data_IF_950900522404
#
_entry.id   IF_950900522404
#
_cell.length_a   1.000
_cell.length_b   1.000
_cell.length_c   1.000
_cell.angle_alpha   90.00
_cell.angle_beta   90.00
_cell.angle_gamma   90.00
#
_symmetry.space_group_name_H-M   'P 1'
#
loop_
_entity.id
_entity.type
_entity.pdbx_description
1 polymer ?
#
# COMPACT_ATOMS: atom_id res chain seq x y z
N UNK A 1 -24.53 16.60 -17.68
CA UNK A 1 -22.97 17.02 -17.69
C UNK A 1 -22.30 16.15 -16.41
N UNK A 2 -21.61 15.46 -16.72
CA UNK A 2 -20.69 14.29 -15.47
C UNK A 2 -19.83 15.20 -15.34
N UNK A 3 -19.67 15.83 -14.03
CA UNK A 3 -18.32 15.82 -13.42
C UNK A 3 -17.92 14.73 -12.88
N UNK A 4 -16.25 15.15 -13.63
CA UNK A 4 -14.97 14.16 -13.70
C UNK A 4 -14.53 14.32 -12.38
N UNK A 5 -14.28 13.59 -11.56
CA UNK A 5 -13.26 13.89 -10.17
C UNK A 5 -12.41 13.16 -10.51
N UNK A 6 -11.14 13.63 -9.82
CA UNK A 6 -9.52 13.33 -10.22
C UNK A 6 -9.26 12.58 -8.82
N UNK A 7 -8.66 11.33 -8.88
CA UNK A 7 -8.01 11.09 -7.59
C UNK A 7 -6.03 11.48 -7.94
N UNK A 8 -5.86 12.15 -6.83
CA UNK A 8 -4.49 12.99 -6.96
C UNK A 8 -3.77 11.87 -5.81
N UNK A 9 -2.79 11.32 -6.28
CA UNK A 9 -1.75 10.80 -5.57
C UNK A 9 -1.14 12.06 -4.26
N UNK A 10 -1.50 12.11 -3.07
CA UNK A 10 -1.87 12.62 -1.98
C UNK A 10 -0.29 12.43 -0.68
N UNK A 11 0.29 13.55 -0.59
CA UNK A 11 1.16 13.16 0.31
C UNK A 11 0.58 13.28 1.45
N UNK A 12 0.82 12.12 2.23
CA UNK A 12 0.02 11.71 3.16
C UNK A 12 0.62 12.01 4.75
N UNK A 13 0.02 12.62 5.41
CA UNK A 13 0.27 12.70 6.97
C UNK A 13 0.42 11.42 7.35
N UNK A 14 1.29 11.31 8.47
CA UNK A 14 1.47 10.49 9.37
C UNK A 14 0.22 10.14 10.52
N UNK A 15 -0.39 10.81 10.62
CA UNK A 15 -2.19 10.82 11.52
C UNK A 15 -2.87 10.36 10.71
N UNK A 16 -3.02 10.54 9.30
CA UNK A 16 -3.76 9.69 8.38
C UNK A 16 -3.76 8.24 8.72
N UNK A 17 -2.58 7.47 8.35
CA UNK A 17 -2.20 6.27 8.77
C UNK A 17 -2.63 5.74 9.41
N UNK A 18 -2.11 6.76 10.79
CA UNK A 18 -2.66 6.18 12.27
C UNK A 18 -4.37 6.25 12.30
N UNK A 19 -5.27 7.28 12.23
CA UNK A 19 -6.23 7.07 11.90
C UNK A 19 -7.05 6.01 11.10
N UNK A 20 -6.26 5.56 10.20
CA UNK A 20 -7.18 3.81 9.06
C UNK A 20 -6.29 2.78 10.71
N UNK A 21 -5.08 2.88 11.17
CA UNK A 21 -4.97 2.30 12.07
C UNK A 21 -5.78 2.00 13.41
N UNK A 22 -6.14 2.86 13.90
CA UNK A 22 -6.92 3.01 15.54
C UNK A 22 -8.44 2.29 14.75
N UNK A 23 -8.69 2.88 13.67
CA UNK A 23 -10.09 2.00 12.98
C UNK A 23 -10.22 1.23 12.52
N UNK A 24 -9.07 0.16 12.19
CA UNK A 24 -8.60 -0.88 11.80
C UNK A 24 -9.80 -1.83 11.89
N UNK A 25 -10.91 -2.24 13.18
CA UNK A 25 -11.63 -3.13 12.98
C UNK A 25 -12.81 -2.79 12.58
N UNK A 26 -13.41 -1.80 12.31
CA UNK A 26 -13.99 -0.63 11.36
C UNK A 26 -13.50 -0.55 10.18
N UNK A 27 -12.67 -0.59 9.49
CA UNK A 27 -12.02 -0.41 8.12
C UNK A 27 -12.59 0.25 7.10
N UNK A 28 -12.39 1.27 6.72
CA UNK A 28 -13.72 1.55 5.60
C UNK A 28 -13.23 0.28 3.86
N UNK A 29 -14.00 -0.82 4.03
CA UNK A 29 -14.57 -1.95 3.12
C UNK A 29 -14.64 -1.06 1.77
N UNK A 30 -13.88 -1.61 0.48
CA UNK A 30 -13.95 -0.85 -0.60
C UNK A 30 -13.21 0.40 -0.75
N UNK A 31 -12.41 0.83 0.34
CA UNK A 31 -11.30 2.33 0.15
C UNK A 31 -9.77 1.31 0.45
N UNK A 32 -9.52 0.06 0.44
CA UNK A 32 -8.28 -0.29 0.47
C UNK A 32 -8.30 -1.26 -0.29
N UNK A 33 -7.07 -1.41 -1.10
CA UNK A 33 -6.78 -2.02 -2.12
C UNK A 33 -4.91 -2.43 -1.73
N UNK A 34 -5.33 -4.15 -2.29
CA UNK A 34 -3.98 -4.75 -1.92
C UNK A 34 -3.63 -4.96 -0.02
N UNK A 35 -4.65 -4.96 0.44
CA UNK A 35 -4.08 -5.19 1.97
C UNK A 35 -3.51 -6.32 2.08
N UNK A 36 -2.61 -6.74 2.43
CA UNK A 36 -1.72 -8.25 2.72
C UNK A 36 -2.76 -9.05 3.38
N UNK A 37 -2.16 -10.33 3.01
CA UNK A 37 -3.63 -11.48 3.71
C UNK A 37 -3.17 -11.23 5.06
N UNK A 38 -2.52 -11.34 5.51
CA UNK A 38 -2.26 -11.31 7.22
C UNK A 38 -2.89 -10.31 7.79
N UNK A 39 -2.67 -8.91 7.00
CA UNK A 39 -3.34 -7.30 7.62
C UNK A 39 -4.94 -7.60 7.46
N UNK A 40 -4.95 -8.46 6.31
CA UNK A 40 -6.42 -8.51 5.88
C UNK A 40 -7.09 -9.32 7.23
N UNK A 41 -6.58 -10.79 7.79
CA UNK A 41 -6.74 -11.40 8.68
C UNK A 41 -7.32 -10.56 10.21
N UNK A 42 -6.65 -9.47 10.30
CA UNK A 42 -6.96 -8.75 11.55
C UNK A 42 -8.27 -7.91 11.71
N UNK A 43 -9.03 -8.46 11.95
CA UNK A 43 -10.47 -8.13 12.68
C UNK A 43 -10.90 -7.21 13.93
N UNK A 44 -9.86 -7.19 14.20
CA UNK A 44 -9.94 -6.89 16.37
C UNK A 44 -9.34 -5.48 16.18
N UNK A 45 -9.76 -4.61 17.50
CA UNK A 45 -9.54 -3.43 17.49
C UNK A 45 -7.49 -3.45 17.93
N UNK A 46 -7.15 -2.55 17.79
CA UNK A 46 -5.67 -2.14 17.98
C UNK A 46 -5.48 -1.85 19.83
N UNK A 47 -4.72 -2.43 20.34
CA UNK A 47 -4.75 -2.30 21.64
C UNK A 47 -4.76 -0.79 21.85
N UNK A 48 -4.99 -0.42 23.08
CA UNK A 48 -5.08 0.99 23.08
C UNK A 48 -3.50 1.43 23.94
N UNK A 49 -3.13 3.07 22.99
CA UNK A 49 -1.95 2.91 23.66
C UNK A 49 -1.81 3.72 25.15
N UNK A 50 -1.00 2.63 25.67
CA UNK A 50 -0.80 3.23 27.64
C UNK A 50 -1.80 2.55 28.53
N UNK A 51 -2.64 1.37 28.09
CA UNK A 51 -3.12 0.05 28.80
C UNK A 51 -2.05 -0.44 29.50
N UNK A 52 -1.25 -0.95 29.06
CA UNK A 52 -0.30 -1.15 29.93
C UNK A 52 1.19 -0.44 30.17
N UNK A 53 0.75 -0.02 31.49
CA UNK A 53 1.48 0.55 32.18
C UNK A 53 3.01 -0.24 32.58
N UNK A 54 3.16 -1.46 32.17
CA UNK A 54 4.16 -2.32 32.70
C UNK A 54 5.27 -2.00 31.56
N UNK A 55 5.00 -1.59 30.75
CA UNK A 55 5.73 -1.28 29.33
C UNK A 55 6.73 0.24 29.63
N UNK A 56 6.70 0.65 30.64
CA UNK A 56 7.61 1.74 30.82
C UNK A 56 8.69 1.20 31.07
N UNK A 57 9.78 1.05 29.99
CA UNK A 57 11.42 1.05 29.66
C UNK A 57 12.17 2.56 30.55
N UNK A 58 13.73 2.35 31.23
CA UNK A 58 13.86 3.77 31.82
C UNK A 58 14.03 5.04 31.25
N UNK A 59 12.70 5.65 31.95
CA UNK A 59 12.81 6.85 31.37
C UNK A 59 11.63 7.72 30.48
N UNK A 60 11.30 6.41 29.17
CA UNK A 60 10.73 6.79 28.65
C UNK A 60 9.53 5.84 28.02
N UNK A 61 7.90 6.42 27.65
CA UNK A 61 6.66 5.81 27.76
C UNK A 61 6.82 5.35 26.14
N UNK A 62 7.97 4.05 25.94
CA UNK A 62 8.27 3.68 24.46
C UNK A 62 6.43 2.70 24.16
N UNK A 63 5.91 3.52 23.26
CA UNK A 63 4.51 2.81 23.05
C UNK A 63 4.55 2.84 21.13
N UNK A 64 4.54 1.18 20.33
CA UNK A 64 4.34 1.24 19.26
C UNK A 64 3.62 2.54 18.64
N UNK A 65 3.37 2.57 17.27
CA UNK A 65 2.47 3.32 16.57
C UNK A 65 0.67 2.40 16.62
N UNK A 66 1.08 1.05 16.21
CA UNK A 66 -0.08 0.13 16.20
C UNK A 66 0.33 -1.23 16.93
N UNK A 67 -0.85 -1.80 17.63
CA UNK A 67 0.02 -3.07 18.22
C UNK A 67 -1.52 -4.11 18.10
N UNK A 68 -1.33 -5.50 17.86
CA UNK A 68 -2.50 -6.23 17.13
C UNK A 68 -2.41 -7.18 18.02
N UNK A 69 -2.95 -8.24 18.76
CA UNK A 69 -2.90 -9.74 18.98
C UNK A 69 -4.16 -10.15 18.23
N UNK A 70 -3.35 -11.41 17.46
CA UNK A 70 -4.32 -11.68 17.07
C UNK A 70 -4.01 -13.51 17.15
N UNK A 71 -4.68 -14.39 17.75
CA UNK A 71 -4.22 -15.79 18.14
C UNK A 71 -3.19 -16.26 18.72
N UNK A 72 -2.05 -16.34 18.38
CA UNK A 72 -0.61 -16.51 18.97
C UNK A 72 0.26 -15.39 18.39
N UNK A 73 -0.38 -14.56 17.58
CA UNK A 73 0.42 -13.55 16.89
C UNK A 73 0.42 -12.32 17.40
N UNK A 74 1.07 -11.41 17.92
CA UNK A 74 1.09 -9.76 17.84
C UNK A 74 2.07 -9.13 17.15
N UNK A 75 1.40 -8.77 16.42
CA UNK A 75 1.88 -7.54 15.50
C UNK A 75 2.12 -6.49 16.30
N UNK A 76 3.41 -5.31 15.86
CA UNK A 76 3.67 -4.31 16.18
C UNK A 76 4.39 -3.57 15.25
N UNK A 77 3.28 -2.50 15.20
CA UNK A 77 3.83 -1.88 13.74
C UNK A 77 3.79 -0.64 13.67
N UNK A 78 4.85 0.00 12.91
CA UNK A 78 5.76 1.54 13.28
C UNK A 78 4.95 1.94 11.91
N UNK A 79 4.42 3.24 12.26
CA UNK A 79 3.58 3.93 10.65
C UNK A 79 4.71 4.86 10.40
N UNK A 80 4.97 5.03 9.20
CA UNK A 80 5.90 5.82 8.89
C UNK A 80 5.77 6.81 7.07
N UNK A 81 5.46 8.32 7.64
CA UNK A 81 5.56 9.28 6.24
C UNK A 81 6.92 9.61 5.87
N UNK A 82 7.03 9.39 4.66
CA UNK A 82 8.34 9.92 4.02
C UNK A 82 9.90 9.50 4.69
N UNK A 83 10.34 10.10 3.53
CA UNK A 83 12.32 9.82 4.24
C UNK A 83 12.98 10.50 5.49
N UNK A 84 12.29 11.13 6.41
CA UNK A 84 12.83 11.28 7.62
C UNK A 84 12.75 10.78 9.00
N UNK A 85 13.94 10.40 9.17
CA UNK A 85 13.48 9.38 10.39
C UNK A 85 13.62 7.74 10.42
N UNK A 86 13.61 7.36 8.96
CA UNK A 86 13.42 6.02 8.38
C UNK A 86 14.68 5.07 8.98
N UNK A 87 15.58 5.03 9.40
CA UNK A 87 16.49 4.44 10.76
C UNK A 87 16.18 4.35 11.78
N UNK A 88 15.40 5.21 12.42
CA UNK A 88 14.53 5.31 13.64
C UNK A 88 13.35 4.81 13.87
N UNK A 89 12.57 4.40 12.96
CA UNK A 89 11.40 3.51 12.58
C UNK A 89 12.32 2.17 12.67
N UNK A 90 13.12 1.71 11.99
CA UNK A 90 13.12 0.68 11.77
C UNK A 90 14.04 -0.23 13.33
N UNK A 91 15.05 0.76 14.07
CA UNK A 91 15.40 1.02 15.52
C UNK A 91 14.02 0.67 16.17
N UNK A 92 12.88 1.35 16.24
CA UNK A 92 11.94 1.41 17.11
C UNK A 92 11.33 -0.05 17.28
N UNK A 93 10.58 -0.41 16.00
CA UNK A 93 9.73 -1.36 16.04
C UNK A 93 10.89 -2.52 16.35
N UNK A 94 11.77 -2.45 16.08
CA UNK A 94 13.10 -3.92 16.63
C UNK A 94 12.93 -3.93 17.81
N UNK A 95 13.04 -2.55 18.31
CA UNK A 95 12.93 -2.52 20.11
C UNK A 95 12.03 -3.24 20.12
N UNK A 96 10.76 -2.17 20.24
CA UNK A 96 9.58 -3.33 20.61
C UNK A 96 8.73 -4.51 20.25
N UNK A 97 9.36 -4.90 19.44
CA UNK A 97 9.27 -6.44 18.96
C UNK A 97 10.33 -7.07 20.11
N UNK A 98 11.81 -6.60 20.46
CA UNK A 98 12.63 -7.85 20.96
C UNK A 98 12.24 -7.16 22.48
N UNK A 99 11.45 -6.47 23.02
CA UNK A 99 11.32 -5.83 24.36
C UNK A 99 9.86 -7.22 24.72
N UNK A 100 8.70 -7.02 24.08
CA UNK A 100 7.62 -7.74 24.08
C UNK A 100 7.84 -9.28 24.23
N UNK A 101 9.23 -9.75 23.37
CA UNK A 101 9.76 -11.15 23.24
C UNK A 101 10.03 -11.62 24.91
N UNK A 102 10.85 -10.36 25.10
CA UNK A 102 11.75 -10.86 26.61
C UNK A 102 10.51 -10.60 27.83
N UNK A 103 10.37 -9.98 27.88
CA UNK A 103 8.82 -9.76 28.98
C UNK A 103 7.78 -9.30 28.72
N UNK A 104 6.70 -9.58 27.86
CA UNK A 104 5.44 -9.71 27.85
C UNK A 104 5.16 -10.81 26.84
N UNK A 105 6.15 -12.28 27.07
CA UNK A 105 5.87 -13.03 26.62
C UNK A 105 4.59 -14.45 26.46
N UNK A 106 3.30 -13.85 28.15
CA UNK A 106 2.13 -14.47 28.46
C UNK A 106 0.88 -14.23 27.59
N UNK A 107 0.88 -12.86 26.68
CA UNK A 107 -0.10 -12.76 25.71
C UNK A 107 0.12 -13.07 24.50
N UNK A 108 1.12 -13.61 23.48
CA UNK A 108 1.74 -14.16 22.38
C UNK A 108 3.14 -14.80 22.41
N UNK A 109 2.94 -15.55 21.69
CA UNK A 109 4.09 -16.51 21.74
C UNK A 109 5.20 -15.90 20.63
N UNK A 110 4.61 -15.52 19.48
CA UNK A 110 5.33 -15.00 18.07
C UNK A 110 4.69 -13.54 18.15
N UNK A 111 6.05 -12.18 18.32
CA UNK A 111 5.79 -11.01 17.98
C UNK A 111 6.65 -10.83 16.54
N UNK A 112 5.95 -10.04 15.58
CA UNK A 112 5.78 -10.16 14.49
C UNK A 112 6.05 -8.36 14.07
N UNK A 113 7.37 -7.87 13.90
CA UNK A 113 7.62 -5.96 13.90
C UNK A 113 7.06 -5.85 12.23
N UNK A 114 6.31 -5.00 12.25
CA UNK A 114 5.75 -4.41 10.97
C UNK A 114 6.06 -3.13 10.30
N UNK A 115 6.79 -2.70 9.27
CA UNK A 115 6.83 -1.60 9.07
C UNK A 115 6.10 -1.31 8.32
N UNK A 116 5.02 -0.12 8.11
CA UNK A 116 4.25 0.28 6.97
C UNK A 116 4.62 2.16 6.59
N UNK A 117 4.93 2.31 5.70
CA UNK A 117 5.61 3.18 5.26
C UNK A 117 5.04 3.96 3.68
N UNK A 118 4.72 4.94 3.46
CA UNK A 118 5.00 5.27 2.10
C UNK A 118 6.33 4.49 1.39
N UNK A 119 6.50 4.11 0.00
CA UNK A 119 7.78 4.25 -0.40
C UNK A 119 8.91 4.77 -0.13
N UNK A 120 9.77 3.82 0.30
CA UNK A 120 11.58 4.28 0.79
C UNK A 120 12.25 3.29 0.47
N UNK A 121 12.82 3.89 -0.38
CA UNK A 121 14.05 3.15 -0.88
C UNK A 121 15.23 2.60 0.24
N UNK A 122 15.75 3.27 1.36
CA UNK A 122 16.47 2.85 1.89
C UNK A 122 16.18 1.85 3.01
N UNK A 123 14.54 2.17 3.39
CA UNK A 123 14.08 1.30 4.38
C UNK A 123 13.91 -0.19 3.31
N UNK A 124 13.56 -0.19 2.45
CA UNK A 124 13.20 -1.72 1.35
C UNK A 124 14.84 -2.04 1.04
N UNK A 125 15.88 -1.28 1.07
CA UNK A 125 17.00 -2.11 0.89
C UNK A 125 17.85 -2.44 2.38
N UNK A 126 17.44 -1.80 3.35
CA UNK A 126 18.14 -1.79 4.73
C UNK A 126 17.35 -3.38 5.11
N UNK A 127 15.79 -3.69 4.95
CA UNK A 127 15.06 -4.93 5.30
C UNK A 127 15.82 -6.05 4.54
N UNK A 128 15.48 -5.64 2.99
CA UNK A 128 15.74 -7.02 2.39
C UNK A 128 17.12 -7.29 2.31
N UNK A 129 18.24 -6.75 2.66
CA UNK A 129 19.62 -7.01 2.86
C UNK A 129 19.60 -8.05 4.35
N UNK A 130 19.41 -7.47 5.44
CA UNK A 130 19.67 -7.32 6.51
C UNK A 130 18.56 -8.53 7.37
N UNK A 131 17.43 -8.07 7.24
CA UNK A 131 15.60 -8.25 7.91
C UNK A 131 14.58 -8.79 7.04
N UNK A 132 14.95 -9.37 5.77
CA UNK A 132 13.64 -9.53 5.24
C UNK A 132 13.28 -10.71 6.15
N UNK A 133 13.76 -12.11 6.59
CA UNK A 133 12.88 -13.38 7.40
C UNK A 133 12.25 -12.02 8.76
N UNK A 134 13.01 -11.02 9.33
CA UNK A 134 12.47 -10.23 10.69
C UNK A 134 11.32 -9.84 10.44
N UNK A 135 11.00 -8.78 9.55
CA UNK A 135 10.00 -7.22 9.63
C UNK A 135 9.37 -7.61 8.04
N UNK A 136 8.02 -7.84 8.88
CA UNK A 136 7.34 -7.38 7.37
C UNK A 136 7.33 -6.10 7.04
N UNK A 137 7.28 -5.63 5.79
CA UNK A 137 7.67 -4.60 5.23
C UNK A 137 6.14 -4.25 4.25
N UNK A 138 5.80 -3.24 4.67
CA UNK A 138 4.67 -2.63 3.64
C UNK A 138 4.47 -1.25 3.43
N UNK A 139 4.60 -0.80 2.11
CA UNK A 139 4.02 0.00 1.29
C UNK A 139 2.78 0.75 1.30
N UNK A 140 2.47 1.78 1.50
CA UNK A 140 1.36 2.73 1.61
C UNK A 140 1.16 3.80 0.01
N UNK A 141 0.30 3.71 -0.88
CA UNK A 141 -0.04 5.03 -1.37
C UNK A 141 -1.43 5.63 -1.43
N UNK A 142 -1.45 7.02 -0.80
CA UNK A 142 -3.10 7.32 -0.51
C UNK A 142 -3.33 8.30 -1.59
N UNK A 143 -4.52 8.00 -2.05
CA UNK A 143 -5.12 8.40 -2.87
C UNK A 143 -6.15 9.96 -2.13
N UNK A 144 -6.42 11.06 -2.83
CA UNK A 144 -7.50 11.61 -2.38
C UNK A 144 -7.98 11.73 -3.95
N UNK A 145 -9.79 11.48 -3.24
CA UNK A 145 -10.70 11.61 -4.25
C UNK A 145 -11.04 13.24 -4.45
N UNK A 146 -11.48 14.11 -5.06
CA UNK A 146 -12.11 15.21 -5.45
C UNK A 146 -12.99 15.16 -5.26
N UNK A 147 -13.80 13.99 -5.29
CA UNK A 147 -15.77 14.19 -4.80
C UNK A 147 -16.34 15.46 -4.17
N UNK A 148 -16.28 16.05 -4.33
CA UNK A 148 -17.07 17.06 -3.44
C UNK A 148 -19.02 16.71 -3.53
N UNK A 149 -18.80 15.67 -2.75
CA UNK A 149 -20.26 14.81 -3.05
C UNK A 149 -21.19 14.65 -1.77
N UNK A 150 -21.86 15.46 -1.08
CA UNK A 150 -23.19 15.09 -0.21
C UNK A 150 -22.75 14.10 0.55
N UNK A 151 -21.50 13.03 0.82
CA UNK A 151 -21.16 12.52 2.31
C UNK A 151 -21.34 13.01 3.76
N UNK A 152 -22.56 13.65 3.82
CA UNK A 152 -23.05 14.27 5.09
C UNK A 152 -22.97 13.14 5.84
N UNK A 153 -21.73 12.34 6.28
CA UNK A 153 -21.75 11.74 8.07
C UNK A 153 -20.75 10.97 7.95
N UNK A 154 -19.96 11.34 8.63
CA UNK A 154 -18.53 11.04 8.80
C UNK A 154 -17.25 10.89 8.83
N UNK A 155 -16.58 11.89 9.99
CA UNK A 155 -15.40 11.85 10.09
C UNK A 155 -14.10 12.20 9.04
N UNK A 156 -13.91 11.55 8.65
CA UNK A 156 -13.49 11.30 7.17
C UNK A 156 -13.52 12.31 6.44
N UNK A 157 -13.55 13.66 6.39
CA UNK A 157 -14.31 15.10 5.09
C UNK A 157 -13.31 14.71 3.65
N UNK A 158 -12.61 13.86 3.54
CA UNK A 158 -11.60 13.36 2.28
C UNK A 158 -12.27 11.99 1.81
N UNK A 159 -12.45 11.22 0.94
CA UNK A 159 -13.01 9.90 1.22
C UNK A 159 -11.53 9.71 0.04
N UNK A 160 -10.39 9.32 1.09
CA UNK A 160 -8.85 8.62 0.89
C UNK A 160 -9.05 7.05 0.91
N UNK A 161 -8.35 6.92 -0.71
CA UNK A 161 -7.98 5.64 -1.01
C UNK A 161 -6.71 5.12 -0.22
N UNK A 162 -6.72 4.17 -0.20
CA UNK A 162 -5.17 3.44 0.73
C UNK A 162 -5.03 1.99 -0.23
N UNK A 163 -3.77 1.91 -1.23
CA UNK A 163 -3.73 1.13 -1.78
C UNK A 163 -2.01 0.69 -1.05
N UNK A 164 -1.73 -0.64 -0.88
CA UNK A 164 -0.54 -1.36 -0.36
C UNK A 164 0.05 -2.16 -1.48
N UNK A 165 1.65 -1.78 -1.21
CA UNK A 165 2.48 -2.91 -1.80
C UNK A 165 3.05 -3.47 -0.73
N UNK A 166 3.83 -4.43 -1.12
CA UNK A 166 4.43 -5.94 -0.45
C UNK A 166 5.62 -6.23 -1.26
N UNK A 167 6.66 -5.26 -0.85
CA UNK A 167 7.34 -5.06 -2.19
C UNK A 167 9.14 -6.25 -2.22
N UNK A 168 8.71 -6.76 -0.72
CA UNK A 168 9.70 -7.83 -0.61
C UNK A 168 8.76 -9.11 -0.40
N UNK A 169 7.77 -9.58 -0.69
CA UNK A 169 6.72 -10.56 -0.78
C UNK A 169 7.08 -11.47 -1.74
N UNK A 170 6.58 -12.81 -2.28
CA UNK A 170 7.22 -13.60 -2.98
C UNK A 170 6.81 -13.16 -4.32
N UNK A 171 7.44 -13.12 -5.48
CA UNK A 171 7.33 -12.51 -6.73
C UNK A 171 7.62 -13.84 -7.83
N UNK A 172 6.42 -14.32 -8.34
CA UNK A 172 6.37 -15.44 -9.55
C UNK A 172 5.96 -14.64 -10.95
N UNK A 173 6.86 -14.66 -11.93
CA UNK A 173 6.23 -14.58 -13.48
C UNK A 173 5.41 -15.45 -13.75
N UNK A 174 4.14 -15.22 -14.52
CA UNK A 174 3.38 -16.10 -15.18
C UNK A 174 3.03 -15.74 -16.22
N UNK A 175 3.38 -16.69 -17.17
CA UNK A 175 3.15 -16.84 -18.92
C UNK A 175 1.43 -16.70 -19.06
N UNK A 176 0.87 -17.28 -18.08
CA UNK A 176 -0.75 -16.87 -18.60
C UNK A 176 -1.40 -16.53 -17.38
N UNK A 177 -1.13 -14.98 -17.13
CA UNK A 177 -2.24 -14.23 -16.01
C UNK A 177 -3.15 -14.68 -15.79
N UNK A 178 -4.11 -14.35 -14.65
CA UNK A 178 -5.60 -14.82 -14.73
C UNK A 178 -6.49 -13.75 -15.79
N UNK A 179 -7.34 -14.87 -16.61
CA UNK A 179 -7.77 -13.95 -17.51
C UNK A 179 -8.44 -12.87 -17.65
N UNK A 180 -9.35 -12.34 -16.50
CA UNK A 180 -9.82 -11.26 -16.16
C UNK A 180 -8.58 -9.77 -16.33
N UNK A 181 -7.09 -10.14 -16.62
CA UNK A 181 -6.03 -8.95 -16.86
C UNK A 181 -5.68 -9.34 -18.04
N UNK A 182 -5.83 -10.18 -18.69
CA UNK A 182 -5.68 -10.02 -20.17
C UNK A 182 -6.98 -9.50 -20.65
N UNK A 183 -8.44 -9.37 -20.18
CA UNK A 183 -9.39 -9.23 -20.84
C UNK A 183 -9.89 -7.26 -20.28
N UNK A 184 -8.63 -7.25 -19.29
CA UNK A 184 -7.93 -5.37 -18.97
C UNK A 184 -8.22 -4.46 -20.37
N UNK A 185 -7.67 -5.04 -21.12
CA UNK A 185 -6.81 -3.90 -22.86
C UNK A 185 -6.27 -4.83 -23.37
N UNK A 186 -6.53 -5.15 -25.07
CA UNK A 186 -6.01 -6.09 -25.78
C UNK A 186 -4.78 -5.54 -26.07
N UNK A 187 -3.88 -4.55 -25.16
CA UNK A 187 -2.56 -4.28 -25.20
C UNK A 187 -2.03 -4.95 -24.24
N UNK A 188 -2.46 -5.28 -22.74
CA UNK A 188 -1.67 -5.73 -21.79
C UNK A 188 -1.54 -7.21 -22.35
N UNK A 189 -1.93 -8.33 -23.43
CA UNK A 189 -1.49 -8.99 -23.63
C UNK A 189 0.45 -9.08 -24.12
N UNK A 190 0.75 -8.02 -24.23
CA UNK A 190 1.99 -7.95 -24.49
C UNK A 190 2.84 -7.85 -23.18
N UNK A 191 2.80 -7.81 -22.40
CA UNK A 191 3.35 -7.35 -20.97
C UNK A 191 3.66 -8.58 -20.46
N UNK A 192 4.92 -8.64 -19.75
CA UNK A 192 5.10 -10.19 -19.15
C UNK A 192 4.78 -9.57 -17.44
N UNK A 193 3.35 -10.67 -17.74
CA UNK A 193 3.02 -10.23 -15.34
C UNK A 193 3.46 -11.68 -14.54
N UNK A 194 3.53 -10.47 -13.48
CA UNK A 194 4.21 -11.00 -12.08
C UNK A 194 3.23 -10.79 -11.18
N UNK A 195 2.87 -11.75 -10.65
CA UNK A 195 2.15 -12.11 -9.60
C UNK A 195 2.99 -11.68 -8.06
N UNK A 196 2.61 -11.00 -6.75
CA UNK A 196 2.94 -10.73 -5.68
C UNK A 196 2.31 -11.39 -4.67
N UNK A 197 2.47 -12.76 -4.16
CA UNK A 197 1.72 -13.56 -3.15
C UNK A 197 0.82 -13.08 -2.15
N UNK A 198 1.78 -12.04 -1.38
CA UNK A 198 0.85 -11.68 0.19
C UNK A 198 -0.18 -10.68 -0.53
N UNK A 199 -0.04 -10.05 -1.43
CA UNK A 199 -1.63 -8.78 -1.66
C UNK A 199 -2.71 -9.09 -2.57
N UNK A 200 -1.80 -10.32 -3.55
CA UNK A 200 -3.05 -10.90 -4.92
C UNK A 200 -2.93 -9.65 -5.21
N UNK A 201 -1.41 -8.93 -6.08
CA UNK A 201 -1.39 -8.29 -6.74
C UNK A 201 -0.47 -8.12 -8.01
N UNK A 202 -0.77 -7.60 -8.92
CA UNK A 202 -0.10 -8.15 -10.07
C UNK A 202 0.81 -6.94 -11.02
N UNK A 203 2.35 -7.02 -11.59
CA UNK A 203 2.79 -6.18 -12.24
C UNK A 203 3.03 -7.16 -13.88
N UNK A 204 2.50 -5.46 -14.31
CA UNK A 204 2.91 -5.80 -16.24
C UNK A 204 4.06 -4.95 -16.58
N UNK A 205 5.19 -5.94 -16.97
CA UNK A 205 6.52 -4.98 -17.47
C UNK A 205 6.54 -5.66 -18.97
N UNK A 206 7.58 -5.10 -19.66
CA UNK A 206 7.91 -4.98 -20.67
C UNK A 206 8.91 -6.07 -21.25
N UNK A 207 9.14 -6.58 -20.14
CA UNK A 207 10.77 -7.50 -19.48
C UNK A 207 10.21 -8.53 -18.69
N UNK A 208 10.40 -9.63 -18.36
CA UNK A 208 10.24 -10.29 -18.00
C UNK A 208 11.70 -10.45 -16.86
N UNK A 209 11.12 -10.52 -15.57
CA UNK A 209 11.55 -10.38 -13.96
C UNK A 209 11.91 -11.60 -13.27
N UNK A 210 12.73 -11.98 -13.09
CA UNK A 210 13.32 -13.59 -12.08
C UNK A 210 12.72 -13.26 -10.63
N UNK A 211 13.42 -11.93 -10.42
CA UNK A 211 13.44 -11.72 -9.06
C UNK A 211 12.59 -10.48 -9.09
N UNK A 212 12.27 -9.80 -8.51
CA UNK A 212 11.36 -8.67 -8.14
C UNK A 212 12.73 -7.29 -7.73
N UNK A 213 13.00 -6.42 -8.67
CA UNK A 213 13.47 -5.64 -8.51
C UNK A 213 13.53 -4.73 -7.36
N UNK A 214 14.49 -4.23 -6.13
CA UNK A 214 14.31 -3.31 -5.02
C UNK A 214 13.90 -2.29 -5.58
N UNK A 215 13.96 -1.83 -6.67
CA UNK A 215 13.63 -0.16 -7.23
C UNK A 215 13.04 -0.89 -8.81
N UNK A 216 11.83 -0.76 -8.96
CA UNK A 216 11.20 -0.82 -10.23
C UNK A 216 11.30 0.64 -11.07
N UNK A 217 12.33 0.17 -12.21
CA UNK A 217 12.80 1.45 -13.43
C UNK A 217 11.98 1.04 -14.19
N UNK A 218 12.17 2.09 -15.08
CA UNK A 218 10.88 2.31 -16.22
C UNK A 218 9.21 2.14 -16.02
N UNK A 219 8.85 1.55 -17.15
CA UNK A 219 7.59 1.75 -17.09
C UNK A 219 6.39 0.42 -16.54
N UNK A 220 5.85 0.40 -15.78
CA UNK A 220 4.64 -0.78 -15.34
C UNK A 220 3.46 -0.48 -14.88
N UNK A 221 2.50 -1.21 -15.21
CA UNK A 221 1.33 -1.88 -14.65
C UNK A 221 1.48 -2.11 -13.40
N UNK A 222 0.57 -1.56 -12.41
CA UNK A 222 0.56 -1.90 -11.02
C UNK A 222 -1.29 -2.42 -11.01
N UNK A 223 -1.62 -3.39 -10.56
CA UNK A 223 -3.52 -3.70 -10.41
C UNK A 223 -3.27 -4.53 -9.53
N UNK A 224 -4.49 -3.57 -8.78
CA UNK A 224 -4.70 -4.13 -7.25
C UNK A 224 -6.02 -4.38 -6.81
N UNK A 225 -6.59 -5.21 -6.20
CA UNK A 225 -7.71 -5.66 -6.03
C UNK A 225 -8.25 -4.94 -4.58
N UNK A 226 -9.07 -4.07 -4.91
CA UNK A 226 -10.15 -3.76 -3.52
C UNK A 226 -10.85 -5.07 -2.28
N UNK A 227 -11.00 -4.41 -1.18
CA UNK A 227 -11.00 -5.75 -0.13
C UNK A 227 -12.78 -5.57 -0.13
N UNK A 228 -13.60 -4.99 -0.57
CA UNK A 228 -15.06 -4.66 -0.83
C UNK A 228 -15.50 -6.05 -1.87
N UNK A 229 -17.18 -6.28 -1.57
CA UNK A 229 -17.77 -6.91 -2.58
C UNK A 229 -18.00 -6.69 -4.09
N UNK A 230 -17.37 -5.68 -3.82
CA UNK A 230 -17.95 -5.40 -5.35
C UNK A 230 -16.46 -5.36 -6.45
N UNK A 231 -15.54 -5.80 -6.04
CA UNK A 231 -14.60 -6.37 -6.50
C UNK A 231 -13.70 -5.14 -7.34
N UNK A 232 -13.79 -4.10 -6.63
CA UNK A 232 -12.83 -2.92 -7.73
C UNK A 232 -11.58 -3.22 -7.75
N UNK A 233 -10.70 -2.33 -8.65
CA UNK A 233 -9.49 -2.71 -8.84
C UNK A 233 -8.81 -1.19 -9.05
N UNK A 234 -7.78 -0.91 -8.33
CA UNK A 234 -7.09 -0.09 -8.35
C UNK A 234 -5.99 -0.51 -9.54
N UNK A 235 -5.69 0.51 -10.73
CA UNK A 235 -4.82 0.25 -11.86
C UNK A 235 -3.83 1.37 -11.98
N UNK A 236 -2.80 0.70 -11.94
CA UNK A 236 -1.52 2.07 -11.71
C UNK A 236 -0.98 1.67 -13.32
N UNK A 237 -0.52 3.10 -13.98
CA UNK A 237 -0.07 3.14 -15.27
C UNK A 237 1.22 4.51 -15.47
N UNK A 238 2.69 3.88 -15.18
CA UNK A 238 2.86 4.68 -15.34
C UNK A 238 4.45 4.70 -15.26
N UNK A 239 5.93 5.18 -15.09
CA UNK A 239 6.86 5.30 -14.29
C UNK A 239 7.03 5.15 -12.82
N UNK A 240 8.14 4.67 -12.11
CA UNK A 240 8.54 4.29 -10.60
C UNK A 240 9.58 5.93 -10.85
N UNK A 241 9.52 6.39 -10.13
CA UNK A 241 10.74 7.47 -9.72
C UNK A 241 12.17 6.56 -9.81
N UNK A 242 12.97 7.28 -10.93
CA UNK A 242 14.01 7.18 -10.73
C UNK A 242 15.08 7.25 -10.00
N UNK A 243 15.85 6.76 -9.62
CA UNK A 243 17.18 7.23 -8.47
C UNK A 243 17.77 8.54 -8.36
N UNK A 244 17.22 8.81 -7.45
CA UNK A 244 16.95 10.14 -6.78
C UNK A 244 15.73 11.10 -7.35
N UNK A 245 15.19 10.69 -8.14
CA UNK A 245 13.54 11.48 -8.19
C UNK A 245 13.15 11.01 -7.20
N UNK A 246 12.28 12.54 -6.92
CA UNK A 246 10.47 12.10 -6.25
C UNK A 246 9.53 11.83 -7.03
N UNK A 247 9.08 11.04 -6.29
CA UNK A 247 7.68 10.22 -6.63
C UNK A 247 6.92 11.92 -7.17
N UNK A 248 6.62 11.44 -8.65
CA UNK A 248 5.94 12.57 -9.37
C UNK A 248 3.94 12.84 -8.88
N UNK A 249 3.19 13.73 -8.85
CA UNK A 249 1.73 13.82 -9.02
C UNK A 249 1.13 12.40 -9.52
N UNK A 250 0.47 11.70 -9.83
CA UNK A 250 -0.28 11.02 -10.34
C UNK A 250 -1.57 11.28 -10.66
N UNK A 251 -2.53 11.64 -11.43
CA UNK A 251 -3.65 11.26 -11.61
C UNK A 251 -4.62 10.77 -12.28
N UNK A 252 -5.66 10.60 -11.92
CA UNK A 252 -6.73 10.11 -12.95
C UNK A 252 -7.38 10.97 -13.76
N UNK A 253 -7.79 10.70 -15.49
CA UNK A 253 -8.47 11.23 -16.35
C UNK A 253 -10.07 11.16 -15.63
N UNK A 254 -10.83 10.32 -14.62
CA UNK A 254 -11.99 10.44 -14.48
C UNK A 254 -12.49 10.18 -12.99
N UNK A 255 -11.38 10.14 -11.53
CA UNK A 255 -11.73 9.78 -10.30
C UNK A 255 -12.46 8.95 -9.55
N UNK A 256 -13.34 8.69 -10.41
CA UNK A 256 -14.33 7.81 -10.13
C UNK A 256 -14.09 6.21 -10.96
N UNK A 257 -14.78 5.74 -9.62
CA UNK A 257 -15.03 4.14 -10.46
C UNK A 257 -15.49 4.17 -11.70
N UNK A 258 -15.00 3.75 -12.88
CA UNK A 258 -15.70 3.48 -14.18
C UNK A 258 -16.76 2.85 -14.17
N UNK A 259 -17.82 2.65 -15.01
CA UNK A 259 -18.42 1.20 -15.15
C UNK A 259 -18.16 -0.42 -15.03
N UNK A 260 -16.93 -0.25 -14.69
CA UNK A 260 -16.11 -1.89 -14.54
C UNK A 260 -15.61 -1.65 -13.31
N UNK A 261 -15.89 -0.74 -12.44
CA UNK A 261 -15.33 -1.13 -10.76
C UNK A 261 -13.70 -0.47 -11.08
N UNK A 262 -13.24 0.18 -11.62
CA UNK A 262 -11.75 0.94 -12.13
C UNK A 262 -11.73 2.10 -11.36
N UNK A 263 -10.57 1.97 -10.72
CA UNK A 263 -9.91 3.47 -10.71
C UNK A 263 -8.55 3.37 -11.58
N UNK A 264 -7.92 4.63 -12.25
CA UNK A 264 -7.07 4.93 -13.14
C UNK A 264 -6.35 5.73 -12.85
N UNK A 265 -4.65 5.39 -12.26
CA UNK A 265 -3.74 6.57 -12.36
C UNK A 265 -2.60 6.49 -13.24
N UNK A 266 -2.64 7.54 -13.97
CA UNK A 266 -1.45 7.94 -14.99
C UNK A 266 -0.55 8.90 -14.00
N UNK A 267 0.84 8.42 -14.48
CA UNK A 267 1.86 9.34 -13.93
C UNK A 267 3.03 9.28 -15.22
N UNK A 268 3.15 10.90 -15.32
CA UNK A 268 4.17 11.14 -16.06
C UNK A 268 5.51 11.11 -15.67
N UNK A 269 6.84 11.09 -16.65
CA UNK A 269 8.40 11.13 -15.90
C UNK A 269 8.05 12.98 -15.94
N UNK A 270 9.26 13.00 -14.89
CA UNK A 270 9.66 14.15 -14.60
C UNK A 270 10.40 14.93 -16.15
N UNK A 271 9.65 15.80 -16.69
CA UNK A 271 9.90 16.44 -17.47
C UNK A 271 9.99 16.59 -18.71
N UNK A 272 9.25 15.37 -18.82
CA UNK A 272 8.41 15.20 -20.46
C UNK A 272 7.14 15.99 -20.78
N UNK A 273 6.99 16.21 -21.59
CA UNK A 273 5.42 16.72 -21.96
C UNK A 273 4.67 15.46 -21.74
N UNK A 274 3.35 15.02 -21.59
CA UNK A 274 2.64 13.43 -21.18
C UNK A 274 2.21 13.19 -22.88
N UNK A 275 3.18 13.19 -23.63
CA UNK A 275 3.00 12.50 -25.23
C UNK A 275 3.73 11.69 -25.57
N UNK A 276 4.28 10.75 -24.26
CA UNK A 276 4.93 9.43 -24.53
C UNK A 276 4.54 8.41 -23.53
N UNK A 277 3.52 8.51 -22.99
CA UNK A 277 2.94 7.62 -21.96
C UNK A 277 2.32 7.29 -23.07
N UNK A 278 1.30 5.75 -22.88
CA UNK A 278 0.48 5.31 -23.82
C UNK A 278 -1.12 5.67 -23.33
N UNK A 279 -1.46 6.49 -24.21
CA UNK A 279 -2.54 7.00 -23.22
C UNK A 279 -4.04 5.77 -23.32
N UNK A 280 -3.58 4.95 -23.20
CA UNK A 280 -4.24 3.49 -23.99
C UNK A 280 -5.31 2.89 -22.79
N UNK A 281 -5.10 2.73 -21.37
CA UNK A 281 -5.60 2.47 -21.04
C UNK A 281 -6.85 3.52 -20.74
N UNK A 282 -6.50 5.08 -20.61
CA UNK A 282 -7.65 5.81 -21.08
C UNK A 282 -8.57 6.03 -22.09
N UNK A 283 -8.00 4.87 -22.79
CA UNK A 283 -9.59 4.73 -23.83
C UNK A 283 -10.71 3.95 -23.17
N UNK A 284 -10.73 3.89 -22.22
CA UNK A 284 -12.13 2.85 -21.71
C UNK A 284 -12.98 3.70 -21.30
N UNK A 285 -13.75 4.29 -22.55
CA UNK A 285 -14.76 4.83 -22.56
C UNK A 285 -15.72 3.85 -23.11
N UNK A 286 -16.71 3.18 -21.77
CA UNK A 286 -17.47 1.83 -22.48
C UNK A 286 -18.28 2.48 -23.55
N UNK A 287 -18.69 2.89 -24.52
CA UNK A 287 -20.14 2.28 -25.83
C UNK A 287 -20.48 1.25 -25.05
N UNK A 288 -22.00 2.07 -24.96
CA UNK A 288 -23.27 1.18 -24.27
C UNK A 288 -23.08 0.09 -25.07
#
# INVERSE_FOLDING_TARGET
MTQWSMLKMKRVLECEIQNLFDAWDKRPDGRLFGVPDWLNEIRVAPIPPGEDRTRRSFGYAFTPDVEFIVGSHRYVIELKQGAKYEPLALAEVLHHAAWLKRYDSKNASQVVPVIVSQYNSWLRLAIEEYLRAVVRYVETIVLETTEIGNLRNAAFDKALLFAFDVPLAPWAFHSEPPSWLAALDPRAAHLRWHHVAENDSWFGLEQEMPTRPTFLEGRYVWVVRGGGPDRSVLLWEGYAAKRGEKWTKATSPGGDLDGTGRYFLASTSNGGRATDGPTWLAGIALSR
#
